data_IF_348786340936
#
_entry.id   IF_348786340936
#
_cell.length_a   1.000
_cell.length_b   1.000
_cell.length_c   1.000
_cell.angle_alpha   90.00
_cell.angle_beta   90.00
_cell.angle_gamma   90.00
#
_symmetry.space_group_name_H-M   'P 1'
#
loop_
_entity.id
_entity.type
_entity.pdbx_description
1 polymer ?
#
# COMPACT_ATOMS: atom_id res chain seq x y z
N UNK A 1 3.89 5.15 3.07
CA UNK A 1 3.59 5.14 1.68
C UNK A 1 4.99 4.93 0.73
N UNK A 2 5.39 3.80 0.81
CA UNK A 2 6.93 4.12 0.08
C UNK A 2 6.33 3.90 -1.66
N UNK A 3 6.27 4.28 -2.38
CA UNK A 3 6.43 4.08 -4.18
C UNK A 3 7.76 3.77 -4.56
N UNK A 4 7.90 2.79 -5.47
CA UNK A 4 8.91 2.52 -6.20
C UNK A 4 8.80 2.96 -7.47
N UNK A 5 10.14 3.94 -7.75
CA UNK A 5 9.92 4.58 -8.58
C UNK A 5 10.09 3.91 -10.33
N UNK A 6 10.62 2.56 -10.30
CA UNK A 6 11.47 1.64 -11.28
C UNK A 6 10.12 0.85 -11.71
N UNK A 7 9.35 0.20 -10.69
CA UNK A 7 8.28 -0.50 -11.27
C UNK A 7 6.66 0.14 -11.06
N UNK A 8 6.60 1.21 -10.60
CA UNK A 8 5.33 2.02 -10.13
C UNK A 8 4.24 1.10 -9.04
N UNK A 9 5.09 0.22 -7.91
CA UNK A 9 4.47 -0.78 -7.16
C UNK A 9 4.33 0.50 -5.72
N UNK A 10 3.86 0.22 -4.73
CA UNK A 10 3.07 0.97 -3.38
C UNK A 10 3.49 -0.11 -2.35
N UNK A 11 4.51 0.45 -1.93
CA UNK A 11 4.86 -0.82 -0.34
C UNK A 11 4.37 -0.47 0.92
N UNK A 12 3.70 -0.46 1.83
CA UNK A 12 3.13 0.05 3.34
C UNK A 12 3.18 -0.80 3.90
N UNK A 13 3.45 -0.38 5.60
CA UNK A 13 3.65 -1.24 6.94
C UNK A 13 1.76 -0.57 7.69
N UNK A 14 1.50 -1.18 7.93
CA UNK A 14 0.31 -1.53 8.80
C UNK A 14 0.77 -0.49 10.28
N UNK A 15 2.02 -1.41 10.99
CA UNK A 15 2.28 -0.87 12.16
C UNK A 15 2.95 0.23 11.80
N UNK A 16 3.23 1.35 10.99
CA UNK A 16 3.73 2.22 11.01
C UNK A 16 2.24 3.26 10.93
N UNK A 17 1.19 2.85 10.74
CA UNK A 17 0.09 3.86 10.33
C UNK A 17 -0.48 4.50 11.64
N UNK A 18 -0.16 3.97 12.73
CA UNK A 18 -0.47 4.82 14.10
C UNK A 18 0.88 4.96 14.74
N UNK A 19 1.84 5.64 14.08
CA UNK A 19 3.07 6.21 14.55
C UNK A 19 3.02 7.32 14.91
N UNK A 20 3.28 7.50 16.14
CA UNK A 20 2.88 8.80 16.77
C UNK A 20 1.69 9.53 17.66
N UNK A 21 0.67 8.42 17.12
CA UNK A 21 -0.34 8.52 18.25
C UNK A 21 -0.51 8.39 19.97
N UNK A 22 -0.68 9.63 20.85
CA UNK A 22 -0.81 9.57 21.91
C UNK A 22 -1.91 8.53 23.04
N UNK A 23 -2.73 9.05 22.03
CA UNK A 23 -4.11 8.32 22.91
C UNK A 23 -4.46 7.58 21.60
N UNK A 24 -5.60 6.76 22.33
CA UNK A 24 -6.86 5.98 21.21
C UNK A 24 -7.75 6.77 21.02
N UNK A 25 -8.00 7.68 20.79
CA UNK A 25 -8.79 8.14 19.73
C UNK A 25 -8.00 9.12 18.42
N UNK A 26 -6.91 9.29 18.70
CA UNK A 26 -5.72 9.39 17.64
C UNK A 26 -5.09 8.35 16.66
N UNK A 27 -4.95 7.47 17.75
CA UNK A 27 -4.84 5.87 16.49
C UNK A 27 -5.45 5.49 16.25
N UNK A 28 -6.72 5.36 16.62
CA UNK A 28 -8.37 5.35 15.67
C UNK A 28 -8.70 6.20 14.98
N UNK A 29 -8.50 7.32 14.63
CA UNK A 29 -7.95 8.39 13.82
C UNK A 29 -7.19 8.25 12.92
N UNK A 30 -5.99 8.31 13.00
CA UNK A 30 -4.91 7.12 12.26
C UNK A 30 -5.26 6.69 11.26
N UNK A 31 -5.83 5.25 11.58
CA UNK A 31 -6.43 3.82 11.13
C UNK A 31 -7.23 4.17 9.91
N UNK A 32 -8.34 5.53 10.52
CA UNK A 32 -8.86 5.60 9.45
C UNK A 32 -8.65 6.21 7.93
N UNK A 33 -7.86 7.33 8.63
CA UNK A 33 -7.50 7.83 7.56
C UNK A 33 -6.32 6.93 6.70
N UNK A 34 -5.57 6.18 7.27
CA UNK A 34 -4.58 5.00 6.38
C UNK A 34 -5.98 3.88 5.60
N UNK A 35 -7.03 4.03 6.39
CA UNK A 35 -7.54 2.94 5.62
C UNK A 35 -8.39 3.44 4.71
N UNK A 36 -8.42 4.64 3.93
CA UNK A 36 -8.77 5.79 3.24
C UNK A 36 -8.13 6.24 2.32
N UNK A 37 -6.46 5.89 2.50
CA UNK A 37 -5.31 6.12 1.61
C UNK A 37 -5.47 4.75 0.81
N UNK A 38 -6.08 3.33 1.85
CA UNK A 38 -6.12 2.12 0.77
C UNK A 38 -6.91 2.08 -0.02
N UNK A 39 -8.31 2.87 0.28
CA UNK A 39 -9.61 2.69 -1.26
C UNK A 39 -9.61 3.58 -2.09
N UNK A 40 -8.31 5.01 -1.57
CA UNK A 40 -7.95 5.98 -2.80
C UNK A 40 -7.44 4.78 -3.63
N UNK A 41 -6.22 3.81 -3.16
CA UNK A 41 -5.32 3.32 -4.13
C UNK A 41 -6.26 2.37 -4.79
N UNK A 42 -7.30 1.29 -4.19
CA UNK A 42 -8.05 0.39 -4.59
C UNK A 42 -8.76 1.15 -6.15
N UNK A 43 -9.33 2.61 -5.70
CA UNK A 43 -10.40 3.30 -6.31
C UNK A 43 -9.37 3.84 -7.90
N UNK A 44 -7.99 3.86 -7.48
CA UNK A 44 -6.98 4.59 -8.62
C UNK A 44 -6.52 2.84 -9.64
N UNK A 45 -7.09 1.84 -9.04
CA UNK A 45 -6.81 0.58 -9.65
C UNK A 45 -5.99 -0.53 -9.33
N UNK A 46 -5.03 0.15 -8.03
CA UNK A 46 -4.52 -0.63 -7.46
C UNK A 46 -4.79 -2.19 -6.64
N UNK A 47 -3.94 -3.39 -7.14
CA UNK A 47 -4.24 -4.32 -6.31
C UNK A 47 -2.89 -4.99 -5.51
N UNK A 48 -3.43 -5.71 -4.56
CA UNK A 48 -2.27 -6.61 -3.47
C UNK A 48 -1.53 -7.42 -4.63
N UNK A 49 -0.30 -7.28 -4.37
CA UNK A 49 0.10 -7.93 -5.56
C UNK A 49 -0.06 -9.82 -4.60
N UNK A 50 0.26 -9.81 -3.30
CA UNK A 50 -0.16 -10.66 -2.45
C UNK A 50 -0.81 -10.62 -1.37
N UNK A 51 -0.87 -11.62 -0.64
CA UNK A 51 -1.59 -11.30 0.85
C UNK A 51 -0.68 -10.96 1.73
N UNK A 52 -1.29 -9.46 2.69
CA UNK A 52 -0.37 -9.16 3.79
C UNK A 52 0.17 -10.12 4.91
N UNK A 53 0.94 -10.31 5.01
CA UNK A 53 2.08 -10.46 6.21
C UNK A 53 2.68 -9.77 6.91
N UNK A 54 2.54 -10.18 8.48
CA UNK A 54 2.98 -9.58 9.48
C UNK A 54 3.25 -8.29 8.98
N UNK A 55 1.81 -7.68 9.00
CA UNK A 55 1.59 -5.90 8.87
C UNK A 55 2.36 -5.18 7.45
N UNK A 56 2.98 -6.43 6.34
CA UNK A 56 3.53 -5.58 5.26
C UNK A 56 2.69 -5.75 4.11
N UNK A 57 2.46 -5.04 3.23
CA UNK A 57 1.94 -5.28 2.02
C UNK A 57 2.41 -4.76 0.95
N UNK A 58 2.07 -4.84 -0.19
CA UNK A 58 2.64 -4.58 -1.37
C UNK A 58 1.54 -4.67 -2.60
N UNK A 59 1.01 -3.22 -2.82
CA UNK A 59 0.24 -2.83 -3.98
C UNK A 59 0.95 -2.67 -5.58
N UNK A 60 0.06 -3.48 -6.33
CA UNK A 60 0.59 -2.84 -7.56
C UNK A 60 -0.16 -2.64 -8.91
N UNK A 61 0.00 -2.16 -9.91
CA UNK A 61 -0.85 -1.51 -10.90
C UNK A 61 -1.25 -2.29 -12.00
N UNK A 62 -2.34 -3.65 -12.40
CA UNK A 62 -2.42 -4.93 -12.82
C UNK A 62 -2.33 -4.01 -14.92
N UNK A 63 -0.88 -4.71 -14.90
CA UNK A 63 -0.54 -4.33 -15.80
C UNK A 63 1.18 -3.47 -16.33
N UNK A 64 1.54 -3.31 -15.22
CA UNK A 64 2.72 -2.89 -15.02
C UNK A 64 3.81 -4.01 -15.49
N UNK A 65 3.58 -5.08 -15.41
CA UNK A 65 4.57 -6.36 -15.52
C UNK A 65 4.55 -6.87 -17.06
N UNK A 66 3.32 -6.36 -17.69
CA UNK A 66 3.34 -7.21 -19.18
C UNK A 66 4.51 -5.95 -20.42
N UNK A 67 5.35 -5.46 -19.61
CA UNK A 67 6.32 -5.02 -20.36
C UNK A 67 7.56 -5.55 -20.11
N UNK A 68 7.73 -6.45 -19.60
CA UNK A 68 8.57 -7.34 -18.70
C UNK A 68 8.58 -8.80 -19.11
N UNK A 69 7.73 -9.77 -20.13
CA UNK A 69 8.34 -10.65 -21.01
C UNK A 69 8.14 -10.22 -22.39
N UNK A 70 10.06 -10.00 -22.26
CA UNK A 70 9.90 -9.74 -23.51
C UNK A 70 11.34 -9.20 -23.91
N UNK A 71 12.25 -10.11 -23.73
CA UNK A 71 13.60 -10.37 -24.02
C UNK A 71 14.10 -12.08 -24.42
N UNK A 72 14.28 -12.29 -25.37
CA UNK A 72 15.12 -13.50 -25.50
C UNK A 72 16.31 -14.37 -25.17
#
# INVERSE_FOLDING_TARGET
MEECPDCGSVTFRGQWAIDGARTLPEAALMLREYANELEDLAAEGFVLSEAIEHDYGCAVFPGADDDMEGEP
#
